data_IF_827842920366
#
_entry.id   IF_827842920366
#
_cell.length_a   1.000
_cell.length_b   1.000
_cell.length_c   1.000
_cell.angle_alpha   90.00
_cell.angle_beta   90.00
_cell.angle_gamma   90.00
#
_symmetry.space_group_name_H-M   'P 1'
#
loop_
_entity.id
_entity.type
_entity.pdbx_description
1 polymer ?
#
# COMPACT_ATOMS: atom_id res chain seq x y z
N UNK A 1 45.55 -20.60 -35.25
CA UNK A 1 44.13 -21.97 -35.44
C UNK A 1 42.69 -22.02 -34.26
N UNK A 2 42.00 -22.38 -34.56
CA UNK A 2 40.92 -21.77 -33.29
C UNK A 2 41.09 -22.81 -32.16
N UNK A 3 40.25 -22.26 -30.89
CA UNK A 3 39.43 -22.38 -29.75
C UNK A 3 39.66 -24.09 -29.24
N UNK A 4 40.02 -23.84 -27.50
CA UNK A 4 38.95 -25.02 -26.69
C UNK A 4 39.25 -24.42 -25.42
N UNK A 5 38.42 -23.28 -25.25
CA UNK A 5 37.81 -22.68 -23.91
C UNK A 5 36.19 -23.41 -23.81
N UNK A 6 36.07 -23.33 -22.54
CA UNK A 6 34.72 -24.04 -22.46
C UNK A 6 34.22 -25.30 -22.78
N UNK A 7 34.60 -26.27 -22.65
CA UNK A 7 33.94 -27.52 -22.09
C UNK A 7 33.41 -27.45 -20.67
N UNK A 8 32.81 -26.80 -20.25
CA UNK A 8 31.89 -26.55 -19.21
C UNK A 8 30.50 -26.81 -19.28
N UNK A 9 30.14 -28.11 -19.05
CA UNK A 9 28.86 -28.12 -19.07
C UNK A 9 27.87 -28.08 -18.50
N UNK A 10 27.65 -26.72 -18.80
CA UNK A 10 26.36 -26.63 -17.82
C UNK A 10 25.32 -27.36 -17.75
N UNK A 11 25.03 -28.24 -16.95
CA UNK A 11 24.30 -29.02 -16.28
C UNK A 11 22.82 -27.69 -15.72
N UNK A 12 22.74 -26.40 -16.03
CA UNK A 12 21.97 -25.87 -15.97
C UNK A 12 20.76 -26.10 -15.93
N UNK A 13 19.73 -26.42 -15.25
CA UNK A 13 18.02 -26.63 -15.63
C UNK A 13 17.57 -25.67 -16.27
N UNK A 14 17.32 -25.91 -17.85
CA UNK A 14 15.76 -25.05 -18.82
C UNK A 14 15.72 -23.76 -18.19
N UNK A 15 15.38 -22.55 -18.09
CA UNK A 15 14.88 -21.44 -17.89
C UNK A 15 13.20 -22.25 -17.68
N UNK A 16 12.94 -22.60 -18.34
CA UNK A 16 11.84 -23.61 -18.34
C UNK A 16 11.39 -24.13 -17.32
N UNK A 17 12.45 -25.61 -17.22
CA UNK A 17 12.15 -25.92 -15.98
C UNK A 17 12.35 -24.63 -14.35
N UNK A 18 13.51 -24.28 -14.25
CA UNK A 18 13.48 -23.20 -13.20
C UNK A 18 12.47 -22.52 -13.11
N UNK A 19 11.84 -22.04 -13.83
CA UNK A 19 10.54 -21.16 -13.81
C UNK A 19 8.96 -22.08 -13.42
N UNK A 20 8.98 -23.57 -13.97
CA UNK A 20 7.58 -24.46 -13.84
C UNK A 20 8.07 -25.04 -12.17
N UNK A 21 9.44 -25.12 -11.77
CA UNK A 21 9.44 -25.20 -9.99
C UNK A 21 9.39 -24.02 -9.18
N UNK A 22 9.58 -23.03 -9.81
CA UNK A 22 9.59 -21.79 -8.98
C UNK A 22 7.99 -21.66 -8.82
N UNK A 23 6.87 -21.75 -10.07
CA UNK A 23 5.31 -21.71 -10.12
C UNK A 23 5.19 -23.00 -9.42
N UNK A 24 5.22 -23.88 -9.29
CA UNK A 24 4.93 -24.76 -8.52
C UNK A 24 5.48 -24.73 -6.86
N UNK A 25 6.31 -24.04 -6.82
CA UNK A 25 6.03 -23.92 -4.96
C UNK A 25 5.58 -22.63 -4.70
N UNK A 26 5.46 -21.52 -5.18
CA UNK A 26 4.25 -20.56 -5.37
C UNK A 26 3.05 -21.03 -5.09
N UNK A 27 2.71 -20.75 -3.68
CA UNK A 27 1.19 -21.59 -2.88
C UNK A 27 0.24 -20.65 -3.77
N UNK A 28 -0.49 -21.59 -4.65
CA UNK A 28 -1.84 -21.27 -5.46
C UNK A 28 -2.67 -20.34 -4.55
N UNK A 29 -3.11 -20.62 -3.25
CA UNK A 29 -3.52 -19.75 -2.31
C UNK A 29 -3.43 -18.15 -1.81
N UNK A 30 -2.40 -17.45 -2.40
CA UNK A 30 -2.06 -16.61 -2.26
C UNK A 30 -3.07 -15.04 -2.99
N UNK A 31 -4.21 -15.55 -3.64
CA UNK A 31 -5.26 -14.88 -3.83
C UNK A 31 -6.26 -14.35 -3.77
N UNK A 32 -6.33 -15.06 -2.12
CA UNK A 32 -7.14 -14.14 -1.32
C UNK A 32 -6.52 -13.61 -0.04
N UNK A 33 -5.72 -13.11 0.06
CA UNK A 33 -5.15 -11.61 0.86
C UNK A 33 -6.29 -10.83 -0.06
N UNK A 34 -8.18 -10.71 0.46
CA UNK A 34 -8.13 -9.46 0.17
C UNK A 34 -7.95 -8.06 0.48
N UNK A 35 -7.71 -7.74 -0.90
CA UNK A 35 -7.44 -6.70 -1.39
C UNK A 35 -8.10 -5.42 0.09
N UNK A 36 -7.14 -4.72 0.87
CA UNK A 36 -7.62 -4.04 2.05
C UNK A 36 -8.38 -3.40 1.37
N UNK A 37 -9.82 -3.28 1.95
CA UNK A 37 -11.08 -2.42 1.53
C UNK A 37 -10.98 -1.65 2.66
N UNK A 38 -10.96 -0.39 2.44
CA UNK A 38 -11.45 1.14 3.46
C UNK A 38 -12.58 0.71 3.86
N UNK A 39 -13.28 0.62 5.23
CA UNK A 39 -14.69 0.78 5.86
C UNK A 39 -14.78 1.96 5.51
N UNK A 40 -16.41 2.64 5.31
CA UNK A 40 -17.35 3.31 4.99
C UNK A 40 -16.71 4.71 5.75
N UNK A 41 -16.22 6.13 5.93
CA UNK A 41 -16.18 6.47 6.46
C UNK A 41 -17.50 7.61 7.32
N UNK A 42 -17.63 7.39 8.52
CA UNK A 42 -18.48 8.30 9.46
C UNK A 42 -18.21 9.67 9.66
N UNK A 43 -18.18 10.58 9.24
CA UNK A 43 -18.29 12.12 8.86
C UNK A 43 -19.60 13.17 9.46
N UNK A 44 -19.11 13.54 10.63
CA UNK A 44 -19.84 14.86 10.74
C UNK A 44 -19.22 15.82 11.22
N UNK A 45 -19.86 17.15 10.61
CA UNK A 45 -19.82 18.16 10.53
C UNK A 45 -20.48 19.40 11.52
N UNK A 46 -19.73 19.87 12.23
CA UNK A 46 -20.30 20.63 13.07
C UNK A 46 -19.72 22.12 13.04
N UNK A 47 -20.42 22.82 12.45
CA UNK A 47 -20.05 24.20 12.46
C UNK A 47 -18.69 24.62 11.07
N UNK A 48 -17.37 24.82 12.33
CA UNK A 48 -16.64 24.74 11.76
C UNK A 48 -15.77 23.52 12.33
N UNK A 49 -16.18 22.58 12.70
CA UNK A 49 -15.41 21.13 13.40
C UNK A 49 -15.96 19.67 12.37
N UNK A 50 -14.72 19.35 12.50
CA UNK A 50 -14.99 17.69 11.13
C UNK A 50 -14.83 16.82 12.07
N UNK A 51 -15.89 16.25 12.82
CA UNK A 51 -15.95 14.35 13.26
C UNK A 51 -15.86 13.33 13.05
N UNK A 52 -14.83 12.51 13.39
CA UNK A 52 -14.96 11.56 12.48
C UNK A 52 -15.27 10.09 13.40
N UNK A 53 -16.47 9.70 13.58
CA UNK A 53 -17.33 9.37 14.55
C UNK A 53 -16.07 7.59 14.57
N UNK A 54 -16.21 6.86 13.31
CA UNK A 54 -15.31 5.30 13.00
C UNK A 54 -13.89 5.43 12.53
N UNK A 55 -13.22 6.37 13.47
CA UNK A 55 -12.03 6.32 13.68
C UNK A 55 -11.11 5.13 13.63
N UNK A 56 -11.61 4.42 14.77
CA UNK A 56 -10.47 3.75 15.34
C UNK A 56 -10.44 1.95 14.37
N UNK A 57 -12.35 2.51 13.64
CA UNK A 57 -12.34 0.76 12.81
C UNK A 57 -11.57 0.86 11.62
N UNK A 58 -11.36 2.12 11.06
CA UNK A 58 -10.52 2.59 9.99
C UNK A 58 -8.79 2.33 10.13
N UNK A 59 -8.04 2.96 11.75
CA UNK A 59 -6.88 2.75 11.99
C UNK A 59 -6.84 0.99 12.18
N UNK A 60 -7.90 0.47 12.54
CA UNK A 60 -7.84 -0.87 12.61
C UNK A 60 -7.97 -2.33 11.90
N UNK A 61 -8.84 -1.41 10.67
CA UNK A 61 -8.53 -2.05 9.68
C UNK A 61 -7.34 -2.03 8.50
N UNK A 62 -6.38 -0.58 8.99
CA UNK A 62 -4.99 -0.75 8.53
C UNK A 62 -3.92 -1.06 9.00
N UNK A 63 -3.71 -1.64 10.06
CA UNK A 63 -2.88 -2.40 11.05
C UNK A 63 -1.96 -1.34 11.34
N UNK A 64 -1.96 -0.24 11.84
CA UNK A 64 -1.62 0.87 12.23
C UNK A 64 -1.54 2.05 13.32
N UNK A 65 -0.77 1.83 13.96
CA UNK A 65 -1.05 3.07 14.93
C UNK A 65 -1.27 4.12 14.50
N UNK A 66 -2.76 4.76 16.00
CA UNK A 66 -3.68 6.11 15.68
C UNK A 66 -2.90 6.82 15.27
N UNK A 67 -2.02 7.40 16.21
CA UNK A 67 -1.04 8.80 16.41
C UNK A 67 -0.96 8.91 14.74
N UNK A 68 -0.26 8.39 14.15
CA UNK A 68 0.58 8.16 12.70
C UNK A 68 -0.62 8.43 11.61
N UNK A 69 -1.82 8.26 11.90
CA UNK A 69 -2.79 8.52 10.63
C UNK A 69 -2.94 9.90 11.17
N UNK A 70 -3.18 10.39 12.67
CA UNK A 70 -3.83 11.11 13.28
C UNK A 70 -2.93 12.19 12.61
N UNK A 71 -1.60 12.35 12.91
CA UNK A 71 -0.89 13.24 12.45
C UNK A 71 -0.96 13.54 11.11
N UNK A 72 -1.12 12.46 10.07
CA UNK A 72 -1.51 12.56 8.86
C UNK A 72 -2.23 13.27 7.99
N UNK A 73 -3.34 13.08 8.96
CA UNK A 73 -4.78 13.60 8.61
C UNK A 73 -4.35 15.08 8.91
N UNK A 74 -4.16 15.65 10.34
CA UNK A 74 -4.06 16.87 10.46
C UNK A 74 -3.02 17.88 9.46
N UNK A 75 -2.18 16.97 8.88
CA UNK A 75 -1.16 17.54 8.08
C UNK A 75 -1.73 17.97 6.67
N UNK A 76 -2.52 16.96 6.07
CA UNK A 76 -3.08 16.92 4.63
C UNK A 76 -4.38 17.66 5.05
N UNK A 77 -5.24 17.91 5.75
CA UNK A 77 -6.29 18.02 5.79
C UNK A 77 -6.26 19.64 6.45
N UNK A 78 -5.75 20.16 7.22
CA UNK A 78 -5.37 21.51 7.93
C UNK A 78 -4.49 22.55 6.32
N UNK A 79 -3.96 21.63 5.99
CA UNK A 79 -3.04 22.11 4.04
C UNK A 79 -4.13 22.54 3.40
N UNK A 80 -5.76 22.81 3.64
CA UNK A 80 -6.71 22.62 2.57
C UNK A 80 -7.54 24.25 3.69
N UNK A 81 -6.69 24.82 4.62
CA UNK A 81 -7.29 26.37 5.03
C UNK A 81 -6.15 27.15 4.95
N UNK A 82 -5.86 27.48 3.55
CA UNK A 82 -4.63 28.50 3.38
C UNK A 82 -5.44 29.85 2.18
N UNK A 83 -6.41 29.75 2.81
CA UNK A 83 -7.12 31.67 1.71
C UNK A 83 -8.11 31.85 3.11
N UNK A 84 -7.30 32.50 4.34
CA UNK A 84 -8.13 33.12 4.90
C UNK A 84 -7.72 35.03 4.00
N UNK A 85 -8.82 34.78 3.34
CA UNK A 85 -9.50 36.74 3.85
C UNK A 85 -8.91 37.49 3.44
N UNK A 86 -8.53 37.41 1.96
CA UNK A 86 -7.79 38.97 1.25
C UNK A 86 -8.63 39.28 -0.14
N UNK A 87 -10.03 39.39 0.05
CA UNK A 87 -10.67 40.83 -0.60
C UNK A 87 -11.59 41.37 0.02
N UNK A 88 -12.04 42.53 1.01
CA UNK A 88 -12.57 43.15 1.20
C UNK A 88 -12.14 44.21 2.16
N UNK A 89 -11.04 44.83 1.27
CA UNK A 89 -11.07 46.81 1.49
C UNK A 89 -10.32 46.90 0.41
#
# INVERSE_FOLDING_TARGET
>A
MKRSLFSESRDQPRLEELLERARDRIPKDISERSRWTMPQPDIMIEGSQTILRNFSEIVDSMDRDANHVFQYCLTNLVRLVAESNSESC
#
